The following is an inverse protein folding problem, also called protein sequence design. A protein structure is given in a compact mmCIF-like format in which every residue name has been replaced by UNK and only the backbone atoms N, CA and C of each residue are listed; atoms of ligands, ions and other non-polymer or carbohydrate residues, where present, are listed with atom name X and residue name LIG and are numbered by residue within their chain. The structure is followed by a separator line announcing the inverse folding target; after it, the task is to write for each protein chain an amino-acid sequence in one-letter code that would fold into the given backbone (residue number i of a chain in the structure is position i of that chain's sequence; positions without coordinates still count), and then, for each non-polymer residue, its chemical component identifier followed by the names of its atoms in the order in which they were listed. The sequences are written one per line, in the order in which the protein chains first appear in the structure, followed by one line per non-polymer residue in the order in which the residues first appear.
data_IF_413622021328
#
_entry.id   IF_413622021328
#
_cell.length_a   1.000
_cell.length_b   1.000
_cell.length_c   1.000
_cell.angle_alpha   90.00
_cell.angle_beta   90.00
_cell.angle_gamma   90.00
#
_symmetry.space_group_name_H-M   'P 1'
#
loop_
_entity.id
_entity.type
_entity.pdbx_description
1 polymer ?
#
# COMPACT_ATOMS: atom_id res chain seq x y z
N UNK A 1 -11.41 -11.18 14.78
CA UNK A 1 -10.95 -10.69 14.37
C UNK A 1 -9.46 -11.09 13.51
N UNK A 2 -8.89 -10.84 12.90
CA UNK A 2 -7.42 -10.37 12.27
C UNK A 2 -6.27 -10.14 12.85
N UNK A 3 -6.61 -9.33 14.20
CA UNK A 3 -5.42 -8.63 15.00
C UNK A 3 -5.63 -9.27 16.49
N UNK A 4 -5.82 -10.36 16.55
CA UNK A 4 -5.76 -10.27 17.69
C UNK A 4 -5.03 -11.49 18.29
N UNK A 5 -4.42 -10.86 19.60
CA UNK A 5 -2.94 -12.02 20.03
C UNK A 5 -1.77 -11.64 18.83
N UNK A 6 -2.10 -10.64 18.35
CA UNK A 6 -0.82 -10.18 17.79
C UNK A 6 0.13 -9.47 17.96
N UNK A 7 -0.38 -8.63 19.29
CA UNK A 7 0.77 -7.36 20.12
C UNK A 7 0.58 -8.30 21.71
N UNK A 8 1.83 -8.04 22.66
CA UNK A 8 2.06 -8.68 23.70
C UNK A 8 1.03 -7.71 24.77
N UNK A 9 0.68 -6.78 23.96
CA UNK A 9 -0.33 -6.00 24.95
C UNK A 9 -1.83 -6.03 24.37
N UNK A 10 -2.76 -6.71 24.69
CA UNK A 10 -4.32 -6.54 24.24
C UNK A 10 -4.66 -5.26 24.03
N UNK A 11 -4.15 -4.78 24.56
CA UNK A 11 -5.12 -2.79 24.73
C UNK A 11 -4.63 -1.51 23.69
N UNK A 12 -3.18 -2.47 22.88
CA UNK A 12 -2.45 -1.68 22.18
C UNK A 12 -3.15 -1.72 20.54
N UNK A 13 -4.20 -2.60 20.07
CA UNK A 13 -5.03 -2.50 18.88
C UNK A 13 -5.29 -1.58 19.09
N UNK A 14 -5.44 -0.71 17.83
CA UNK A 14 -6.39 0.35 17.20
C UNK A 14 -6.59 1.59 17.87
N UNK A 15 -5.75 1.81 19.06
CA UNK A 15 -5.00 3.34 20.31
C UNK A 15 -4.36 3.64 19.82
N UNK A 16 -4.15 4.88 19.90
CA UNK A 16 -2.59 5.72 19.97
C UNK A 16 -1.84 5.27 20.85
N UNK A 17 -0.64 5.77 20.93
CA UNK A 17 0.29 5.29 21.69
C UNK A 17 0.71 6.40 23.26
N UNK A 18 0.54 5.63 24.10
CA UNK A 18 0.51 6.19 25.42
C UNK A 18 2.44 6.15 25.93
N UNK A 19 2.83 5.25 25.34
CA UNK A 19 4.19 4.91 25.90
C UNK A 19 5.17 5.82 24.48
N UNK A 20 6.71 5.83 24.60
CA UNK A 20 7.42 6.36 23.55
C UNK A 20 7.95 4.79 22.83
N UNK A 21 8.11 5.52 21.56
CA UNK A 21 8.57 4.37 20.62
C UNK A 21 9.80 5.00 19.71
N UNK A 22 10.04 3.97 19.04
CA UNK A 22 11.29 4.43 18.04
C UNK A 22 11.03 3.56 16.88
N UNK A 23 11.45 4.25 15.71
CA UNK A 23 11.63 3.80 14.38
C UNK A 23 12.84 3.18 14.69
N UNK A 24 13.01 1.66 14.39
CA UNK A 24 14.69 0.92 14.24
C UNK A 24 14.29 -0.24 13.58
N UNK A 25 15.91 -0.50 13.11
CA UNK A 25 15.77 -2.28 12.94
C UNK A 25 15.81 -2.92 13.98
N UNK A 26 14.82 -3.87 13.88
CA UNK A 26 14.54 -4.98 14.77
C UNK A 26 15.63 -5.49 14.66
N UNK A 27 16.56 -6.57 13.78
CA UNK A 27 17.76 -6.91 14.08
C UNK A 27 18.73 -6.28 14.49
N UNK A 28 19.40 -5.35 14.00
CA UNK A 28 20.49 -4.30 14.41
C UNK A 28 20.45 -3.25 15.90
N UNK A 29 19.17 -3.29 16.34
CA UNK A 29 18.41 -2.12 17.38
C UNK A 29 19.08 -0.73 16.50
N UNK A 30 19.59 -0.49 15.64
CA UNK A 30 19.82 0.76 15.04
C UNK A 30 18.29 1.69 14.89
N UNK A 31 18.45 2.58 15.65
CA UNK A 31 17.64 3.90 15.43
C UNK A 31 17.04 4.87 14.74
N UNK A 32 16.32 4.48 13.55
CA UNK A 32 16.33 5.23 12.34
C UNK A 32 15.88 6.82 12.85
N UNK A 33 14.94 6.77 13.22
CA UNK A 33 13.96 8.44 13.78
C UNK A 33 13.05 8.13 15.14
N UNK A 34 13.69 9.24 16.08
CA UNK A 34 12.66 9.31 17.08
C UNK A 34 10.94 10.29 16.75
N UNK A 35 10.04 9.54 17.10
CA UNK A 35 8.16 10.19 16.52
C UNK A 35 8.47 11.34 17.76
N UNK A 36 7.73 12.16 17.49
CA UNK A 36 6.96 13.51 18.27
C UNK A 36 6.39 12.85 19.94
N UNK A 37 6.35 13.37 20.79
CA UNK A 37 5.72 12.77 22.28
C UNK A 37 4.60 12.82 21.96
N UNK A 38 4.31 11.16 22.91
CA UNK A 38 2.90 10.92 22.55
C UNK A 38 1.88 11.65 23.10
N UNK A 39 1.76 12.94 23.60
CA UNK A 39 0.87 13.71 24.35
C UNK A 39 0.51 14.39 22.63
N UNK A 40 1.34 15.26 21.61
CA UNK A 40 1.17 15.52 20.33
C UNK A 40 0.38 14.57 19.78
N UNK A 41 0.52 13.54 19.32
CA UNK A 41 0.00 12.19 18.52
C UNK A 41 -1.35 12.45 18.29
N UNK A 42 -2.40 12.67 19.20
CA UNK A 42 -3.82 13.07 18.63
C UNK A 42 -3.90 14.20 18.05
N UNK A 43 -3.20 15.24 18.62
CA UNK A 43 -3.65 16.60 17.78
C UNK A 43 -2.45 16.59 16.04
N UNK A 44 -1.54 15.77 15.97
CA UNK A 44 -0.63 15.95 14.45
C UNK A 44 -1.86 14.79 13.96
N UNK A 45 -2.41 13.64 14.27
CA UNK A 45 -2.94 12.98 13.27
C UNK A 45 -4.43 13.69 13.08
N UNK A 46 -4.69 13.93 13.64
CA UNK A 46 -6.45 15.32 13.76
C UNK A 46 -5.39 15.98 12.41
N UNK A 47 -4.53 16.69 12.81
CA UNK A 47 -4.10 18.18 11.74
C UNK A 47 -4.11 17.31 10.39
N UNK A 48 -3.36 16.10 10.41
CA UNK A 48 -2.50 15.65 9.44
C UNK A 48 -3.83 15.11 8.22
N UNK A 49 -5.31 15.05 9.13
CA UNK A 49 -6.43 14.53 8.61
C UNK A 49 -6.82 15.40 7.82
N UNK A 50 -7.24 16.26 8.71
CA UNK A 50 -7.94 17.75 7.91
C UNK A 50 -6.80 18.23 7.10
N UNK A 51 -5.80 18.16 7.34
CA UNK A 51 -4.74 18.56 5.75
C UNK A 51 -5.08 17.70 4.43
N UNK A 52 -4.97 16.71 4.56
CA UNK A 52 -5.47 15.67 3.27
C UNK A 52 -6.92 15.69 2.59
N UNK A 53 -7.98 16.69 3.76
CA UNK A 53 -9.30 16.32 3.70
C UNK A 53 -9.49 18.07 2.67
N UNK A 54 -8.37 19.18 2.87
CA UNK A 54 -8.70 20.38 2.97
C UNK A 54 -8.28 20.95 1.37
N UNK A 55 -9.14 21.90 0.76
CA UNK A 55 -8.69 22.35 -0.95
C UNK A 55 -7.16 22.65 -1.42
N UNK A 56 -6.72 22.79 -0.90
CA UNK A 56 -5.38 23.35 -0.90
C UNK A 56 -4.71 21.16 -1.14
N UNK A 57 -4.79 20.78 -0.35
CA UNK A 57 -4.24 19.09 -0.47
C UNK A 57 -5.21 18.28 -1.69
N UNK A 58 -6.64 19.20 -1.76
CA UNK A 58 -6.93 18.35 -3.03
C UNK A 58 -6.63 18.94 -5.13
N UNK A 59 -6.03 20.22 -4.51
CA UNK A 59 -5.35 20.90 -6.00
C UNK A 59 -4.00 20.33 -6.39
N UNK A 60 -3.75 19.26 -5.23
CA UNK A 60 -2.34 18.49 -5.45
C UNK A 60 -2.20 17.34 -6.27
N UNK A 61 -1.22 16.89 -7.41
CA UNK A 61 -1.61 15.49 -7.56
C UNK A 61 -1.55 14.64 -6.78
N UNK A 62 -2.50 13.91 -7.22
CA UNK A 62 -2.69 12.55 -5.57
C UNK A 62 -1.53 11.78 -5.27
N UNK A 63 -0.66 11.57 -6.07
CA UNK A 63 0.42 10.68 -5.93
C UNK A 63 1.12 11.44 -4.77
N UNK A 64 1.66 12.66 -5.45
CA UNK A 64 2.05 14.19 -4.09
C UNK A 64 1.45 13.70 -2.85
N UNK A 65 0.22 14.38 -2.99
CA UNK A 65 -0.80 14.13 -1.90
C UNK A 65 -0.48 13.14 -0.67
N UNK A 66 -1.04 12.05 -1.32
CA UNK A 66 -0.38 10.39 -0.55
C UNK A 66 1.20 10.51 -0.50
N UNK A 67 2.10 10.36 -1.07
CA UNK A 67 3.54 10.44 -0.86
C UNK A 67 3.90 11.37 0.72
N UNK A 68 2.78 12.88 0.29
CA UNK A 68 3.54 13.77 2.06
C UNK A 68 2.55 12.95 2.83
N UNK A 69 1.47 12.72 2.98
CA UNK A 69 0.04 11.79 3.95
C UNK A 69 1.49 10.82 4.38
N UNK A 70 2.34 10.14 3.21
CA UNK A 70 2.63 8.90 3.98
C UNK A 70 4.12 9.04 5.32
N UNK A 71 4.51 10.21 4.49
CA UNK A 71 5.80 10.71 5.16
C UNK A 71 5.48 11.03 6.56
N UNK A 72 4.66 11.94 6.69
CA UNK A 72 3.79 12.60 8.04
C UNK A 72 3.39 11.64 8.46
N UNK A 73 2.53 10.85 8.30
CA UNK A 73 1.98 9.40 9.15
C UNK A 73 3.04 8.65 9.51
N UNK A 74 4.06 7.99 8.91
CA UNK A 74 5.04 7.19 9.70
C UNK A 74 6.33 8.22 10.76
N UNK A 75 6.02 9.52 10.47
CA UNK A 75 6.85 10.76 10.91
C UNK A 75 5.85 10.55 12.73
N UNK A 76 4.80 10.83 12.57
CA UNK A 76 3.96 10.63 13.85
C UNK A 76 4.05 9.70 14.33
N UNK A 77 4.00 8.43 13.57
CA UNK A 77 3.97 7.13 14.50
C UNK A 77 3.18 6.92 15.70
N UNK A 78 1.77 7.32 14.88
CA UNK A 78 0.75 6.98 16.07
C UNK A 78 0.73 6.07 16.72
N UNK A 79 1.03 4.30 16.56
CA UNK A 79 0.58 3.51 17.08
C UNK A 79 2.07 3.21 17.58
N UNK A 80 1.76 1.92 18.53
CA UNK A 80 2.92 0.99 18.99
C UNK A 80 3.31 0.05 17.98
N UNK A 81 2.34 -0.52 17.57
CA UNK A 81 3.09 -1.76 16.38
C UNK A 81 1.89 -1.32 15.28
N UNK A 82 2.36 -1.53 14.07
CA UNK A 82 1.22 -1.41 12.56
C UNK A 82 1.56 -0.26 11.96
N UNK A 83 2.71 0.43 12.16
CA UNK A 83 2.58 2.50 11.52
C UNK A 83 3.16 2.05 9.93
N UNK A 84 4.02 1.66 9.56
CA UNK A 84 4.57 0.83 8.39
C UNK A 84 2.84 0.37 7.36
N UNK A 85 2.68 -0.74 7.84
CA UNK A 85 1.11 -1.51 7.26
C UNK A 85 -0.54 -0.65 7.14
N UNK A 86 -0.20 0.31 8.32
CA UNK A 86 -1.41 1.56 8.07
C UNK A 86 -1.01 2.53 7.51
N UNK A 87 0.02 3.30 7.33
CA UNK A 87 0.16 4.15 6.41
C UNK A 87 0.48 3.40 4.68
N UNK A 88 0.23 2.15 4.54
CA UNK A 88 0.15 1.81 3.16
C UNK A 88 -0.85 1.53 2.91
N UNK A 89 -1.56 1.14 3.79
CA UNK A 89 -3.17 1.08 3.14
C UNK A 89 -3.98 2.66 3.58
N UNK A 90 -3.40 3.27 4.20
CA UNK A 90 -4.01 4.85 4.09
C UNK A 90 -3.69 5.74 2.40
N UNK A 91 -2.29 5.67 2.25
CA UNK A 91 -1.87 5.76 1.47
C UNK A 91 -2.72 5.18 0.14
N UNK A 92 -3.49 3.76 0.00
CA UNK A 92 -3.78 3.15 -0.96
C UNK A 92 -5.22 3.74 -1.05
N UNK A 93 -5.75 3.71 -0.22
CA UNK A 93 -7.12 4.56 0.24
C UNK A 93 -6.79 6.31 -0.44
N UNK A 94 -6.52 6.65 0.01
CA UNK A 94 -5.73 8.29 -0.62
C UNK A 94 -6.05 7.93 -2.11
N UNK A 95 -5.26 6.89 -2.62
CA UNK A 95 -5.32 6.97 -4.28
C UNK A 95 -6.90 6.84 -4.81
N UNK A 96 -7.27 5.68 -4.16
CA UNK A 96 -8.44 5.10 -4.73
C UNK A 96 -9.05 6.22 -4.56
N UNK A 97 -9.36 6.79 -3.39
CA UNK A 97 -10.34 8.42 -3.20
C UNK A 97 -10.01 9.54 -4.40
N UNK A 98 -8.98 9.52 -4.38
CA UNK A 98 -8.93 10.13 -5.64
C UNK A 98 -8.88 10.44 -7.25
N UNK A 99 -8.70 8.77 -7.33
CA UNK A 99 -9.80 8.20 -8.63
C UNK A 99 -8.28 7.80 -9.49
N UNK A 100 -7.27 7.83 -8.47
CA UNK A 100 -5.99 6.86 -9.04
C UNK A 100 -6.10 5.21 -9.31
N UNK A 101 -7.24 4.98 -10.44
CA UNK A 101 -7.90 4.05 -10.74
C UNK A 101 -6.35 2.72 -11.04
N UNK A 102 -5.91 2.06 -10.56
CA UNK A 102 -5.27 0.48 -10.73
C UNK A 102 -5.93 -0.19 -10.89
N UNK A 103 -7.34 -0.63 -10.46
CA UNK A 103 -8.08 -1.56 -10.55
C UNK A 103 -7.53 -2.48 -9.51
N UNK A 104 -7.23 -1.86 -8.34
CA UNK A 104 -6.67 -2.81 -6.69
C UNK A 104 -5.54 -3.57 -7.52
N UNK A 105 -4.67 -3.54 -8.25
CA UNK A 105 -3.55 -4.33 -8.39
C UNK A 105 -1.98 -3.40 -8.10
N UNK A 106 -2.51 -2.28 -7.26
CA UNK A 106 -1.34 -1.42 -6.58
C UNK A 106 -0.65 -1.80 -5.32
N UNK A 107 -0.02 -2.39 -5.25
CA UNK A 107 1.09 -2.83 -4.01
C UNK A 107 1.89 -1.74 -3.74
N UNK A 108 2.08 -0.54 -3.05
CA UNK A 108 3.47 -0.22 -2.88
C UNK A 108 4.31 -1.26 -1.74
N UNK A 109 3.64 -2.49 -1.53
CA UNK A 109 4.94 -3.14 -0.81
C UNK A 109 6.12 -4.08 -1.34
N UNK A 110 6.03 -4.23 -2.30
CA UNK A 110 6.60 -5.17 -3.44
C UNK A 110 8.16 -4.23 -3.42
N UNK A 111 8.04 -2.77 -3.44
CA UNK A 111 9.38 -1.76 -3.60
C UNK A 111 10.10 -2.06 -2.61
N UNK A 112 9.28 -1.17 -1.56
CA UNK A 112 9.91 -0.64 -0.23
C UNK A 112 10.17 -1.68 0.90
N UNK A 113 9.64 -2.80 0.40
CA UNK A 113 10.05 -3.80 1.37
C UNK A 113 11.24 -4.77 0.86
N UNK A 114 11.77 -4.47 -0.14
CA UNK A 114 12.62 -5.19 -0.92
C UNK A 114 13.95 -3.92 -0.88
N UNK A 115 13.82 -3.00 -0.72
CA UNK A 115 15.08 -1.99 0.12
C UNK A 115 14.76 -1.22 1.16
N UNK A 116 14.53 -1.92 2.36
CA UNK A 116 14.20 -1.43 3.22
C UNK A 116 15.87 -0.31 3.99
N UNK A 117 16.53 -0.36 3.98
CA UNK A 117 17.88 0.65 4.12
C UNK A 117 17.41 1.92 2.97
N UNK A 118 17.60 1.64 1.58
CA UNK A 118 16.93 2.91 0.87
C UNK A 118 15.26 3.97 1.61
N UNK A 119 14.56 3.07 1.25
CA UNK A 119 13.40 3.93 2.65
C UNK A 119 13.66 4.61 3.53
N UNK A 120 14.08 3.90 4.66
CA UNK A 120 14.41 4.47 5.93
C UNK A 120 15.27 5.69 5.44
N UNK A 121 16.31 5.65 4.59
CA UNK A 121 17.08 6.49 4.43
C UNK A 121 16.52 8.08 3.54
N UNK A 122 15.95 7.69 2.77
CA UNK A 122 15.06 8.39 2.16
C UNK A 122 13.96 8.99 3.16
N UNK A 123 13.60 8.90 4.24
CA UNK A 123 13.20 9.69 5.29
C UNK A 123 13.75 10.40 6.74
N UNK A 124 14.71 9.16 6.39
CA UNK A 124 15.51 10.29 7.02
C UNK A 124 16.40 11.58 6.79
N UNK A 125 16.12 11.52 5.31
CA UNK A 125 17.43 12.49 4.00
C UNK A 125 16.16 14.07 4.29
N UNK A 126 14.81 13.75 5.02
CA UNK A 126 14.21 14.77 4.97
C UNK A 126 14.76 15.77 6.17
N UNK A 127 15.36 16.93 6.09
CA UNK A 127 15.82 17.88 7.24
C UNK A 127 14.32 18.26 7.77
N UNK A 128 13.83 18.15 9.04
CA UNK A 128 13.27 18.63 10.13
C UNK A 128 13.02 20.24 10.04
N UNK A 129 14.19 21.21 10.06
CA UNK A 129 13.79 22.12 9.95
C UNK A 129 13.62 22.97 8.84
N UNK A 130 13.82 22.27 7.16
CA UNK A 130 12.81 22.70 6.35
C UNK A 130 11.72 22.35 5.99
N UNK A 131 11.36 21.15 6.35
CA UNK A 131 10.56 20.16 5.70
C UNK A 131 10.67 20.18 4.06
N UNK A 132 11.70 19.93 3.54
CA UNK A 132 12.03 19.69 2.67
C UNK A 132 12.12 18.36 2.31
N UNK A 133 10.57 18.32 1.18
CA UNK A 133 10.27 16.51 0.89
C UNK A 133 11.03 16.69 0.09
N UNK A 134 11.69 16.64 -1.23
CA UNK A 134 11.54 17.12 -2.08
C UNK A 134 12.14 15.14 -2.18
N UNK A 135 13.32 15.20 -1.85
CA UNK A 135 14.42 13.66 -1.66
C UNK A 135 13.19 12.45 -1.87
N UNK A 136 12.38 12.45 -0.76
CA UNK A 136 11.74 11.54 -0.65
C UNK A 136 10.63 11.62 -1.22
N UNK A 137 10.07 12.63 -2.07
CA UNK A 137 8.91 12.53 -2.84
C UNK A 137 9.22 12.10 -4.13
N UNK A 138 11.04 11.98 -4.74
CA UNK A 138 11.02 11.34 -5.93
C UNK A 138 11.24 9.94 -5.75
N UNK A 139 11.91 9.42 -4.09
CA UNK A 139 12.16 8.19 -3.65
C UNK A 139 10.10 7.63 -3.97
N UNK A 140 9.43 8.34 -3.11
CA UNK A 140 7.91 7.64 -3.25
C UNK A 140 7.60 7.62 -4.75
N UNK A 141 7.39 8.51 -5.77
CA UNK A 141 7.30 8.09 -6.92
C UNK A 141 7.67 7.49 -7.41
N UNK A 142 9.00 7.33 -7.44
CA UNK A 142 9.42 6.26 -8.38
C UNK A 142 9.31 4.68 -7.47
N UNK A 143 8.95 4.49 -6.42
CA UNK A 143 8.39 3.29 -6.05
C UNK A 143 6.95 3.24 -6.50
N UNK A 144 6.10 4.39 -6.66
CA UNK A 144 4.91 4.31 -7.07
C UNK A 144 4.80 4.02 -8.69
N UNK A 145 5.75 4.49 -9.73
CA UNK A 145 6.21 4.06 -10.99
C UNK A 145 6.66 2.72 -10.66
N UNK A 146 7.61 1.52 -10.59
CA UNK A 146 8.16 0.79 -10.24
C UNK A 146 6.96 -0.48 -9.92
N UNK A 147 6.26 0.18 -9.24
CA UNK A 147 5.01 -0.35 -8.71
C UNK A 147 4.03 -1.09 -10.06
N UNK A 148 3.43 0.22 -10.99
CA UNK A 148 2.42 0.48 -11.57
C UNK A 148 3.22 -0.23 -12.34
N UNK A 149 4.23 -0.27 -12.96
CA UNK A 149 4.93 -1.02 -14.47
C UNK A 149 5.00 -2.50 -14.20
N UNK A 150 5.19 -2.91 -12.83
CA UNK A 150 4.88 -4.43 -12.28
C UNK A 150 3.61 -4.95 -12.69
N UNK A 151 2.74 -4.33 -12.42
CA UNK A 151 1.39 -4.42 -12.78
C UNK A 151 0.84 -4.45 -14.15
N UNK A 152 1.46 -3.89 -14.54
CA UNK A 152 1.33 -3.37 -16.63
C UNK A 152 1.55 -5.18 -17.36
N UNK A 153 3.08 -5.28 -16.22
CA UNK A 153 3.97 -6.58 -17.00
C UNK A 153 2.44 -8.02 -16.72
N UNK A 154 2.21 -7.63 -15.36
CA UNK A 154 1.54 -8.57 -15.04
C UNK A 154 0.46 -9.07 -15.92
N UNK A 155 -0.59 -7.69 -16.17
CA UNK A 155 -1.63 -7.73 -16.40
C UNK A 155 -1.25 -7.98 -18.24
N UNK A 156 -0.56 -7.58 -19.14
CA UNK A 156 0.56 -7.85 -19.97
C UNK A 156 0.37 -9.48 -20.71
N UNK A 157 0.98 -10.49 -19.41
CA UNK A 157 1.65 -11.63 -19.59
C UNK A 157 0.19 -12.39 -19.86
N UNK A 158 -0.89 -11.90 -18.41
CA UNK A 158 -2.59 -12.77 -18.40
C UNK A 158 -2.82 -12.62 -19.62
N UNK A 159 -3.02 -11.39 -20.24
CA UNK A 159 -4.18 -11.20 -21.43
C UNK A 159 -3.30 -12.23 -22.36
N UNK A 160 -2.07 -12.22 -22.83
CA UNK A 160 -1.41 -12.77 -23.56
C UNK A 160 -1.22 -14.45 -23.79
N UNK A 161 -1.52 -14.98 -22.25
CA UNK A 161 -1.53 -16.40 -22.25
C UNK A 161 -3.43 -16.59 -22.38
N UNK A 162 -4.11 -15.40 -22.33
CA UNK A 162 -5.62 -15.73 -22.65
C UNK A 162 -5.77 -15.73 -23.60
N UNK A 163 -5.06 -15.06 -24.03
CA UNK A 163 -5.27 -15.10 -25.84
C UNK A 163 -4.91 -16.63 -26.85
N UNK A 164 -3.65 -16.82 -25.66
CA UNK A 164 -2.86 -18.02 -26.40
C UNK A 164 -3.78 -19.12 -26.09
N UNK A 165 -4.23 -19.72 -24.91
CA UNK A 165 -5.82 -20.33 -24.53
C UNK A 165 -6.77 -20.17 -25.33
N UNK A 166 -7.13 -19.17 -25.91
CA UNK A 166 -8.54 -19.18 -26.84
C UNK A 166 -8.05 -19.10 -28.38
N UNK A 167 -6.95 -19.18 -28.53
CA UNK A 167 -6.18 -19.84 -29.70
C UNK A 167 -5.80 -21.04 -29.65
N UNK A 168 -5.87 -21.42 -28.67
CA UNK A 168 -5.29 -23.09 -28.27
C UNK A 168 -6.62 -24.06 -28.24
N UNK A 169 -7.42 -23.12 -28.17
CA UNK A 169 -8.96 -24.43 -27.62
C UNK A 169 -9.91 -23.76 -28.14
N UNK A 170 -10.62 -23.66 -29.33
CA UNK A 170 -11.68 -24.53 -29.57
C UNK A 170 -11.68 -25.49 -30.58
N UNK A 171 -11.47 -26.59 -29.68
CA UNK A 171 -11.58 -28.15 -29.83
C UNK A 171 -13.27 -28.60 -30.76
N UNK A 172 -12.67 -28.64 -31.51
CA UNK A 172 -14.22 -28.93 -32.61
C UNK A 172 -14.63 -30.19 -32.47
N UNK A 173 -15.59 -29.92 -31.73
CA UNK A 173 -15.72 -30.91 -31.09
C UNK A 173 -16.88 -32.36 -32.13
N UNK A 174 -17.03 -33.19 -32.17
CA UNK A 174 -17.90 -34.02 -32.93
C UNK A 174 -19.05 -33.74 -32.40
N UNK A 175 -20.39 -33.87 -33.62
CA UNK A 175 -21.50 -33.82 -33.45
C UNK A 175 -22.14 -35.05 -32.27
N UNK A 176 -21.42 -35.85 -31.99
CA UNK A 176 -21.65 -36.74 -30.62
C UNK A 176 -20.92 -36.60 -29.70
N UNK A 177 -19.97 -35.29 -29.17
CA UNK A 177 -19.71 -35.13 -28.65
C UNK A 177 -20.17 -33.72 -27.79
N UNK A 178 -20.91 -32.96 -29.06
CA UNK A 178 -21.48 -31.78 -28.63
C UNK A 178 -23.16 -32.52 -27.84
N UNK A 179 -23.46 -33.49 -28.31
CA UNK A 179 -24.44 -33.97 -27.69
C UNK A 179 -24.47 -34.50 -26.23
N UNK A 180 -23.65 -34.80 -25.79
CA UNK A 180 -23.12 -35.78 -24.76
C UNK A 180 -22.77 -34.08 -23.97
N UNK A 181 -22.15 -33.36 -24.52
CA UNK A 181 -22.23 -31.74 -23.81
C UNK A 181 -23.32 -31.47 -23.05
N UNK A 182 -24.67 -31.31 -24.16
CA UNK A 182 -25.84 -30.60 -24.06
C UNK A 182 -26.54 -31.73 -23.15
N UNK A 183 -26.66 -32.75 -23.15
CA UNK A 183 -27.35 -33.32 -22.17
C UNK A 183 -26.19 -33.47 -20.55
N UNK A 184 -25.34 -33.38 -20.62
CA UNK A 184 -24.85 -33.28 -19.18
C UNK A 184 -25.36 -31.92 -18.64
N UNK A 185 -25.17 -30.69 -19.35
CA UNK A 185 -25.51 -29.43 -19.08
C UNK A 185 -26.94 -29.36 -18.58
N UNK A 186 -28.12 -30.19 -19.30
CA UNK A 186 -29.41 -30.38 -19.09
C UNK A 186 -29.40 -31.18 -17.08
N UNK A 187 -28.84 -32.27 -17.25
CA UNK A 187 -29.32 -32.99 -16.78
C UNK A 187 -28.24 -33.16 -15.60
N UNK A 188 -27.56 -32.48 -15.61
CA UNK A 188 -26.24 -32.78 -14.36
C UNK A 188 -25.26 -33.49 -14.06
N UNK A 189 -25.29 -34.09 -14.87
CA UNK A 189 -24.91 -36.03 -14.42
C UNK A 189 -24.38 -36.84 -16.04
N UNK A 190 -23.48 -37.90 -16.33
CA UNK A 190 -23.36 -38.30 -17.39
C UNK A 190 -24.44 -39.68 -17.37
#
# INVERSE_FOLDING_TARGET
MLTKDTLDNPGDPGVYRDRYVVVANGLTGEVFFRPPKNEDVPRLTRDLVKWINSEGAKELDPIMAAGIFHYEFVRIHPFVDGNGRAARVLVTLILYLRGFDTKQFFCLDDYYDSDRQSYYGALQGVDQRTLDLTNWLEYFVEGVNVSIEEVKKRVTKLSSERLRRAREGQIALTERQMQIVQFVNQNGRI
#
